data_IF_246922732030
#
_entry.id   IF_246922732030
#
_cell.length_a   1.000
_cell.length_b   1.000
_cell.length_c   1.000
_cell.angle_alpha   90.00
_cell.angle_beta   90.00
_cell.angle_gamma   90.00
#
_symmetry.space_group_name_H-M   'P 1'
#
loop_
_entity.id
_entity.type
_entity.pdbx_description
1 polymer ?
#
# COMPACT_ATOMS: atom_id res chain seq x y z
N UNK A 1 3.14 -5.87 2.26
CA UNK A 1 3.14 -5.70 3.59
C UNK A 1 3.97 -4.03 4.39
N UNK A 2 5.27 -3.76 4.22
CA UNK A 2 5.51 -2.45 4.37
C UNK A 2 4.42 -1.26 4.20
N UNK A 3 3.62 -1.03 3.09
CA UNK A 3 2.40 -0.26 3.30
C UNK A 3 2.07 -0.10 4.39
N UNK A 4 1.01 -1.28 4.63
CA UNK A 4 0.05 -2.08 5.43
C UNK A 4 0.73 -1.51 7.34
N UNK A 5 2.14 -1.78 7.34
CA UNK A 5 2.55 -1.63 9.02
C UNK A 5 2.72 -0.43 8.70
N UNK A 6 2.95 0.23 7.96
CA UNK A 6 3.40 1.79 7.67
C UNK A 6 2.07 2.77 7.96
N UNK A 7 0.90 2.37 7.46
CA UNK A 7 -0.52 2.48 7.74
C UNK A 7 -0.58 2.18 9.09
N UNK A 8 -0.57 1.22 9.68
CA UNK A 8 -1.15 0.45 10.83
C UNK A 8 -0.59 1.42 11.81
N UNK A 9 0.82 1.45 11.52
CA UNK A 9 1.44 2.30 12.95
C UNK A 9 0.63 3.74 13.02
N UNK A 10 0.78 4.27 12.10
CA UNK A 10 0.08 5.97 11.45
C UNK A 10 -1.62 5.59 11.98
N UNK A 11 -2.75 4.73 11.12
CA UNK A 11 -3.37 4.54 12.28
C UNK A 11 -3.79 4.73 13.73
N UNK A 12 -2.42 3.77 14.46
CA UNK A 12 -2.69 3.89 16.07
C UNK A 12 -2.17 4.87 16.35
N UNK A 13 -1.38 5.74 15.74
CA UNK A 13 -0.43 7.03 16.45
C UNK A 13 -1.83 8.24 16.28
N UNK A 14 -2.52 8.03 15.17
CA UNK A 14 -3.89 9.09 14.77
C UNK A 14 -4.91 8.29 16.60
N UNK A 15 -5.19 7.50 16.32
CA UNK A 15 -6.70 6.78 17.13
C UNK A 15 -5.97 7.15 18.29
N UNK A 16 -5.17 7.09 19.43
CA UNK A 16 -4.20 7.47 20.18
C UNK A 16 -4.18 9.24 20.74
N UNK A 17 -4.18 9.86 19.48
CA UNK A 17 -4.60 11.23 19.56
C UNK A 17 -5.96 11.48 19.97
N UNK A 18 -6.98 10.77 19.36
CA UNK A 18 -8.50 10.70 19.68
C UNK A 18 -9.14 10.06 20.57
N UNK A 19 -8.57 9.37 21.26
CA UNK A 19 -9.02 8.79 22.63
C UNK A 19 -8.40 9.68 24.02
N UNK A 20 -9.50 9.75 25.22
CA UNK A 20 -9.19 9.95 26.19
C UNK A 20 -8.85 9.02 27.30
N UNK A 21 -9.23 7.96 27.15
CA UNK A 21 -8.79 6.43 27.86
C UNK A 21 -7.38 5.98 28.13
N UNK A 22 -6.42 6.56 28.61
CA UNK A 22 -5.22 5.97 29.41
C UNK A 22 -4.50 5.02 29.23
N UNK A 23 -5.77 3.75 29.51
CA UNK A 23 -5.30 2.35 29.40
C UNK A 23 -5.17 2.10 28.29
N UNK A 24 -6.18 2.12 27.50
CA UNK A 24 -6.43 2.11 25.43
C UNK A 24 -5.00 3.02 24.99
N UNK A 25 -4.55 3.88 25.29
CA UNK A 25 -3.50 4.59 25.16
C UNK A 25 -1.99 3.79 25.64
N UNK A 26 -1.79 2.93 26.82
CA UNK A 26 -1.18 1.82 26.84
C UNK A 26 -0.98 0.39 26.14
N UNK A 27 -2.21 0.53 26.23
CA UNK A 27 -2.19 -1.35 25.25
C UNK A 27 -2.26 -0.74 23.31
N UNK A 28 -2.59 0.59 22.76
CA UNK A 28 -1.95 0.76 21.31
C UNK A 28 -0.31 0.95 21.98
N UNK A 29 -0.02 2.21 22.39
CA UNK A 29 1.92 2.07 22.30
C UNK A 29 2.32 0.53 22.85
N UNK A 30 1.96 -0.33 23.28
CA UNK A 30 2.46 -1.56 23.32
C UNK A 30 2.62 -2.10 21.73
N UNK A 31 1.23 -2.22 21.21
CA UNK A 31 1.41 -2.61 19.89
C UNK A 31 2.23 -1.92 19.16
N UNK A 32 1.89 -0.01 18.62
CA UNK A 32 2.78 0.20 17.95
C UNK A 32 4.47 -0.01 18.29
N UNK A 33 4.82 -0.63 18.96
CA UNK A 33 6.26 -0.62 19.20
C UNK A 33 6.56 -2.21 18.57
N UNK A 34 5.83 -2.95 18.60
CA UNK A 34 5.34 -4.46 17.46
C UNK A 34 5.55 -4.13 16.08
N UNK A 35 4.60 -3.39 16.21
CA UNK A 35 4.31 -2.31 14.40
C UNK A 35 5.82 -2.15 13.64
N UNK A 36 6.34 -1.59 14.36
CA UNK A 36 7.42 -0.60 14.27
C UNK A 36 8.37 -1.90 13.81
N UNK A 37 8.94 -2.21 14.78
CA UNK A 37 9.64 -3.57 14.67
C UNK A 37 9.50 -4.36 13.20
N UNK A 38 8.21 -4.76 13.06
CA UNK A 38 7.99 -5.57 11.86
C UNK A 38 8.19 -4.90 10.94
N UNK A 39 7.51 -3.30 10.68
CA UNK A 39 8.19 -2.39 9.56
C UNK A 39 9.43 -2.42 9.53
N UNK A 40 10.20 -2.16 10.08
CA UNK A 40 11.99 -2.69 9.84
C UNK A 40 12.57 -3.17 9.44
N UNK A 41 11.67 -4.67 10.35
CA UNK A 41 12.30 -6.01 9.41
C UNK A 41 12.06 -6.12 8.15
N UNK A 42 10.62 -5.72 7.94
CA UNK A 42 10.50 -5.83 6.23
C UNK A 42 11.44 -4.83 5.42
N UNK A 43 11.57 -3.39 5.98
CA UNK A 43 12.19 -2.49 5.15
C UNK A 43 13.39 -2.70 4.74
N UNK A 44 13.93 -3.59 5.73
CA UNK A 44 15.94 -4.07 5.84
C UNK A 44 15.63 -5.21 4.80
N UNK A 45 14.73 -5.75 4.55
CA UNK A 45 14.88 -7.26 3.77
C UNK A 45 15.76 -6.53 2.17
N UNK A 46 15.05 -5.30 1.67
CA UNK A 46 15.49 -4.56 0.60
C UNK A 46 17.23 -4.97 0.11
N UNK A 47 17.64 -5.10 -0.91
CA UNK A 47 19.19 -5.54 -1.33
C UNK A 47 19.77 -3.96 -1.24
N UNK A 48 20.88 -4.26 -0.51
CA UNK A 48 22.34 -2.92 -0.50
C UNK A 48 22.28 -2.22 -1.39
N UNK A 49 22.52 -3.01 -2.45
CA UNK A 49 22.74 -1.93 -3.81
C UNK A 49 21.28 -1.76 -4.76
N UNK A 50 20.62 -1.52 -4.29
CA UNK A 50 19.43 -1.17 -5.11
C UNK A 50 19.73 0.05 -5.44
N UNK A 51 19.37 0.54 -6.87
CA UNK A 51 19.35 2.12 -7.13
C UNK A 51 18.23 2.76 -6.82
N UNK A 52 17.86 3.74 -6.69
CA UNK A 52 16.28 4.38 -6.59
C UNK A 52 15.47 4.64 -7.69
N UNK A 53 16.24 4.20 -8.97
CA UNK A 53 14.98 4.25 -10.13
C UNK A 53 14.98 2.22 -9.98
N UNK A 54 15.30 1.26 -9.76
CA UNK A 54 15.19 -0.29 -9.57
C UNK A 54 13.99 -0.10 -8.26
N UNK A 55 14.50 0.96 -7.23
CA UNK A 55 13.64 0.53 -5.73
C UNK A 55 12.07 1.14 -6.60
N UNK A 56 12.08 2.45 -7.51
CA UNK A 56 10.93 3.00 -8.17
C UNK A 56 10.12 1.61 -8.94
N UNK A 57 10.97 1.05 -10.01
CA UNK A 57 10.33 0.12 -10.81
C UNK A 57 9.23 -1.02 -9.49
N UNK A 58 10.71 -1.22 -8.43
CA UNK A 58 9.56 -2.27 -7.71
C UNK A 58 8.40 -2.06 -7.31
N UNK A 59 8.45 -0.63 -6.99
CA UNK A 59 7.21 -0.18 -6.28
C UNK A 59 5.79 0.02 -7.47
N UNK A 60 6.43 0.45 -8.85
CA UNK A 60 5.45 0.57 -9.73
C UNK A 60 4.91 -0.55 -10.15
N UNK A 61 5.68 -2.23 -10.21
CA UNK A 61 5.09 -3.41 -10.57
C UNK A 61 4.73 -3.84 -9.30
N UNK A 62 4.70 -3.38 -8.15
CA UNK A 62 3.69 -3.83 -6.82
C UNK A 62 2.20 -3.49 -7.33
N UNK A 63 2.48 -2.06 -7.15
CA UNK A 63 1.04 -1.06 -7.87
C UNK A 63 0.38 -1.92 -8.90
N UNK A 64 1.05 -1.94 -10.34
CA UNK A 64 0.46 -3.06 -11.33
C UNK A 64 -0.31 -4.11 -10.61
N UNK A 65 0.57 -5.41 -9.87
CA UNK A 65 0.30 -6.16 -9.84
C UNK A 65 -0.76 -6.71 -8.50
N UNK A 66 -0.52 -5.74 -7.34
CA UNK A 66 -1.82 -5.74 -6.24
C UNK A 66 -3.31 -5.05 -7.34
N UNK A 67 -2.93 -3.86 -7.57
CA UNK A 67 -4.07 -3.00 -8.10
C UNK A 67 -4.80 -4.19 -9.03
N UNK A 68 -3.83 -4.97 -10.39
CA UNK A 68 -4.46 -6.09 -10.98
C UNK A 68 -5.45 -7.32 -10.32
N UNK A 69 -4.45 -7.97 -9.23
CA UNK A 69 -4.78 -8.84 -8.74
C UNK A 69 -6.41 -8.30 -7.76
N UNK A 70 -6.54 -7.55 -7.01
CA UNK A 70 -7.70 -6.84 -6.48
C UNK A 70 -9.19 -7.12 -7.32
N UNK A 71 -8.37 -6.45 -8.39
CA UNK A 71 -9.36 -5.85 -9.49
C UNK A 71 -10.26 -7.57 -10.17
N UNK A 72 -9.25 -7.99 -10.03
CA UNK A 72 -9.93 -9.97 -10.91
C UNK A 72 -10.71 -10.13 -9.62
N UNK A 73 -10.60 -10.32 -8.37
CA UNK A 73 -11.51 -10.81 -7.06
C UNK A 73 -12.57 -10.08 -6.58
N UNK A 74 -12.49 -8.83 -6.79
CA UNK A 74 -13.45 -7.56 -6.28
C UNK A 74 -14.68 -8.12 -7.14
N UNK A 75 -16.16 -8.17 -6.08
CA UNK A 75 -17.13 -8.30 -6.74
C UNK A 75 -18.16 -7.56 -6.50
N UNK A 76 -17.59 -6.39 -5.71
CA UNK A 76 -18.27 -4.85 -5.53
C UNK A 76 -17.93 -4.22 -6.97
N UNK A 77 -18.72 -3.88 -7.65
CA UNK A 77 -18.94 -3.48 -8.99
C UNK A 77 -18.12 -1.79 -9.43
N UNK A 78 -18.89 -0.79 -8.02
CA UNK A 78 -18.16 0.45 -7.99
C UNK A 78 -16.68 0.61 -7.32
N UNK A 79 -16.39 -0.31 -6.46
CA UNK A 79 -14.93 -0.67 -6.24
C UNK A 79 -13.94 -1.16 -7.28
N UNK A 80 -14.71 -2.03 -7.76
CA UNK A 80 -13.95 -2.43 -9.08
C UNK A 80 -13.97 -1.81 -9.87
N UNK A 81 -14.48 -1.35 -9.95
CA UNK A 81 -14.05 -0.04 -11.45
C UNK A 81 -13.45 1.26 -10.95
N UNK A 82 -13.10 1.11 -9.69
CA UNK A 82 -12.13 2.53 -8.80
C UNK A 82 -10.67 1.52 -9.49
N UNK A 83 -10.40 0.28 -8.95
CA UNK A 83 -9.47 -0.45 -9.34
C UNK A 83 -8.82 -0.57 -11.03
N UNK A 84 -10.12 -1.02 -11.64
CA UNK A 84 -9.48 -1.12 -12.55
C UNK A 84 -9.17 -0.08 -13.60
N UNK A 85 -9.33 1.54 -13.21
CA UNK A 85 -9.65 2.65 -13.61
C UNK A 85 -7.72 2.91 -12.98
N UNK A 86 -7.36 3.16 -11.75
CA UNK A 86 -6.33 3.75 -11.34
C UNK A 86 -4.99 2.52 -11.93
N UNK A 87 -5.55 1.55 -12.37
CA UNK A 87 -4.92 0.30 -13.05
C UNK A 87 -4.08 0.89 -14.60
N UNK A 88 -4.94 1.57 -15.26
CA UNK A 88 -4.39 2.07 -16.17
C UNK A 88 -2.66 2.95 -16.32
N UNK A 89 -3.40 3.58 -14.89
CA UNK A 89 -2.60 4.59 -14.73
C UNK A 89 -1.15 4.47 -13.87
N UNK A 90 -1.29 2.79 -13.23
CA UNK A 90 -0.38 2.57 -12.59
C UNK A 90 0.51 1.92 -14.24
N UNK A 91 0.16 0.84 -14.87
CA UNK A 91 0.87 1.01 -16.44
C UNK A 91 1.38 1.62 -16.65
N UNK A 92 1.00 2.93 -16.69
CA UNK A 92 2.03 4.18 -17.58
C UNK A 92 2.99 4.56 -16.84
N UNK A 93 2.93 4.57 -15.44
CA UNK A 93 3.73 4.85 -14.59
C UNK A 93 5.02 4.19 -14.62
N UNK A 94 4.70 2.90 -14.07
CA UNK A 94 5.86 1.51 -14.95
C UNK A 94 6.57 1.90 -16.10
N UNK A 95 5.48 1.82 -17.15
CA UNK A 95 6.38 2.21 -18.25
C UNK A 95 7.51 3.63 -18.56
N UNK A 96 7.07 4.59 -18.14
CA UNK A 96 7.43 5.77 -18.18
C UNK A 96 8.79 5.39 -17.18
N UNK A 97 9.32 4.66 -15.84
CA UNK A 97 9.65 4.50 -14.93
C UNK A 97 10.75 3.90 -15.58
N UNK A 98 10.49 2.72 -16.68
CA UNK A 98 11.25 1.28 -17.21
C UNK A 98 11.58 2.05 -18.10
N UNK A 99 11.61 3.23 -19.30
CA UNK A 99 12.11 4.26 -20.00
C UNK A 99 12.89 5.24 -19.43
N UNK A 100 12.90 5.43 -18.37
CA UNK A 100 13.91 6.47 -17.31
C UNK A 100 15.35 5.40 -17.12
N UNK A 101 14.83 4.38 -16.76
CA UNK A 101 15.94 3.14 -16.13
C UNK A 101 16.62 3.13 -17.20
N UNK A 102 15.97 2.66 -18.51
CA UNK A 102 17.08 2.46 -19.49
C UNK A 102 17.89 3.45 -19.55
N UNK A 103 17.30 4.51 -20.18
CA UNK A 103 17.81 5.96 -20.59
C UNK A 103 19.26 6.32 -19.53
N UNK A 104 18.65 5.96 -17.87
CA UNK A 104 19.99 6.18 -17.32
C UNK A 104 20.77 5.24 -16.81
N UNK A 105 20.69 4.28 -16.62
CA UNK A 105 21.16 3.50 -16.10
C UNK A 105 21.77 1.81 -16.74
N UNK A 106 21.21 2.02 -18.41
CA UNK A 106 21.10 1.07 -19.46
C UNK A 106 20.58 -0.77 -19.03
N UNK A 107 19.52 -0.20 -17.76
CA UNK A 107 18.68 -1.68 -17.05
C UNK A 107 17.63 -1.83 -17.76
N UNK A 108 17.08 -2.41 -18.35
CA UNK A 108 16.11 -3.08 -18.55
C UNK A 108 15.09 -3.73 -17.63
N UNK A 109 14.21 -2.96 -17.59
CA UNK A 109 12.67 -2.86 -16.34
C UNK A 109 12.16 -4.43 -16.58
N UNK A 110 11.90 -5.23 -17.41
CA UNK A 110 11.76 -6.11 -17.29
C UNK A 110 12.29 -7.77 -16.94
N UNK A 111 13.67 -7.25 -16.20
CA UNK A 111 14.45 -8.23 -15.79
C UNK A 111 13.73 -8.07 -14.50
N UNK A 112 13.80 -6.57 -13.98
CA UNK A 112 13.19 -6.32 -12.55
C UNK A 112 12.06 -7.11 -12.41
N UNK A 113 11.29 -6.87 -12.96
CA UNK A 113 9.46 -7.33 -13.16
C UNK A 113 9.63 -8.52 -13.30
N UNK A 114 10.51 -9.62 -13.55
CA UNK A 114 10.44 -10.70 -14.04
C UNK A 114 9.72 -11.53 -15.15
N UNK A 115 9.63 -10.90 -16.09
CA UNK A 115 8.62 -10.74 -17.15
C UNK A 115 7.38 -10.91 -16.95
N UNK A 116 6.72 -10.74 -15.82
CA UNK A 116 5.43 -10.92 -14.94
C UNK A 116 3.99 -10.47 -15.90
N UNK A 117 4.86 -9.03 -16.17
CA UNK A 117 4.19 -7.83 -15.73
C UNK A 117 4.70 -7.29 -17.24
N UNK A 118 3.73 -6.82 -17.93
CA UNK A 118 4.13 -6.48 -19.56
C UNK A 118 4.56 -5.01 -19.30
N UNK A 119 5.59 -4.52 -19.53
CA UNK A 119 5.96 -2.81 -19.64
C UNK A 119 5.61 -2.30 -21.00
N UNK A 120 4.14 -1.84 -20.58
CA UNK A 120 3.52 -1.30 -22.21
C UNK A 120 2.99 0.14 -21.73
N UNK A 121 2.46 1.00 -22.32
CA UNK A 121 2.00 2.18 -22.07
C UNK A 121 0.44 2.30 -21.34
N UNK A 122 -0.01 2.66 -20.53
CA UNK A 122 -1.14 2.67 -19.94
C UNK A 122 -2.37 3.70 -20.67
N UNK A 123 -2.99 4.51 -19.48
CA UNK A 123 -3.91 6.00 -20.00
C UNK A 123 -2.59 6.89 -19.61
N UNK A 124 -2.06 7.62 -20.52
CA UNK A 124 -0.83 8.46 -20.57
C UNK A 124 -1.20 9.81 -19.18
N UNK A 125 -0.29 9.97 -18.56
CA UNK A 125 -0.41 11.29 -17.16
C UNK A 125 -0.70 12.40 -18.11
N UNK A 126 -0.89 12.81 -19.21
CA UNK A 126 -1.34 13.85 -19.29
C UNK A 126 -2.89 13.95 -19.16
N UNK A 127 -3.69 12.73 -19.00
CA UNK A 127 -4.58 12.60 -19.04
C UNK A 127 -5.22 12.21 -17.94
N UNK A 128 -4.59 12.01 -16.63
CA UNK A 128 -4.66 11.32 -15.74
C UNK A 128 -5.10 12.71 -14.45
N UNK A 129 -5.01 14.05 -14.31
CA UNK A 129 -5.60 14.88 -13.76
C UNK A 129 -6.52 15.26 -13.45
N UNK A 130 -7.09 15.25 -12.65
CA UNK A 130 -8.44 15.52 -12.34
C UNK A 130 -8.90 16.51 -11.61
N UNK A 131 -10.17 16.99 -11.19
CA UNK A 131 -10.67 18.19 -10.11
C UNK A 131 -10.27 17.30 -8.87
N UNK A 132 -9.88 17.67 -7.78
CA UNK A 132 -9.76 16.66 -6.72
C UNK A 132 -11.11 16.52 -6.10
N UNK A 133 -11.93 17.21 -6.37
CA UNK A 133 -13.53 16.67 -5.68
C UNK A 133 -13.85 15.51 -6.43
N UNK A 134 -13.18 15.61 -7.93
CA UNK A 134 -13.60 14.28 -8.24
C UNK A 134 -13.30 12.96 -8.26
N UNK A 135 -11.89 13.28 -7.35
CA UNK A 135 -11.57 12.13 -6.95
C UNK A 135 -12.35 10.90 -5.89
N UNK A 136 -12.89 11.87 -5.30
CA UNK A 136 -14.04 11.55 -4.18
C UNK A 136 -14.68 10.26 -4.53
N UNK A 137 -14.75 9.36 -3.66
CA UNK A 137 -15.70 7.80 -4.06
C UNK A 137 -16.73 7.69 -3.01
N UNK A 138 -17.80 7.24 -3.35
CA UNK A 138 -19.12 6.51 -2.70
C UNK A 138 -18.53 5.78 -1.23
N UNK A 139 -17.97 5.68 -0.27
CA UNK A 139 -17.29 4.95 0.57
C UNK A 139 -18.56 3.18 0.54
N UNK A 140 -17.71 2.13 0.82
CA UNK A 140 -18.37 1.05 1.30
C UNK A 140 -19.15 0.70 2.71
N UNK A 141 -19.79 -0.16 3.13
CA UNK A 141 -20.54 -0.27 3.91
C UNK A 141 -19.63 -1.52 4.72
N UNK A 142 -19.02 -1.76 5.54
CA UNK A 142 -17.83 -2.89 6.19
C UNK A 142 -18.81 -4.31 6.50
N UNK A 143 -19.97 -3.34 7.57
CA UNK A 143 -21.28 -4.56 7.90
C UNK A 143 -21.64 -5.08 7.16
N UNK A 144 -21.33 -4.60 6.09
CA UNK A 144 -22.59 -5.43 4.54
C UNK A 144 -21.76 -5.83 3.49
N UNK A 145 -20.85 -5.15 3.13
CA UNK A 145 -19.98 -5.42 2.20
C UNK A 145 -18.84 -7.17 2.47
N UNK A 146 -18.92 -7.33 1.49
CA UNK A 146 -18.18 -8.75 0.97
C UNK A 146 -16.66 -8.51 2.20
N UNK A 147 -16.13 -9.44 3.15
CA UNK A 147 -14.81 -8.90 3.59
C UNK A 147 -13.92 -8.64 3.06
N UNK A 148 -13.64 -9.53 1.64
CA UNK A 148 -12.88 -9.02 0.36
C UNK A 148 -12.51 -7.84 0.07
N UNK A 149 -13.81 -7.39 -0.13
CA UNK A 149 -13.82 -5.75 -0.35
C UNK A 149 -13.51 -5.12 0.43
N UNK A 150 -13.83 -4.99 2.09
CA UNK A 150 -13.28 -4.18 3.04
C UNK A 150 -11.64 -4.50 3.06
N UNK A 151 -10.98 -5.85 2.84
CA UNK A 151 -9.57 -5.92 3.07
C UNK A 151 -8.87 -4.95 1.63
N UNK A 152 -9.79 -5.27 0.21
CA UNK A 152 -9.46 -5.01 -1.17
C UNK A 152 -8.69 -3.34 -1.16
N UNK A 153 -9.91 -2.55 -0.30
CA UNK A 153 -10.07 -1.11 0.13
C UNK A 153 -8.69 -0.58 1.04
N UNK A 154 -8.65 -1.21 1.78
CA UNK A 154 -7.29 -1.01 2.89
C UNK A 154 -5.90 -1.29 2.86
N UNK A 155 -6.05 -2.40 1.53
CA UNK A 155 -4.88 -2.71 1.29
C UNK A 155 -4.21 -2.49 0.38
N UNK A 156 -4.88 -1.68 -0.77
CA UNK A 156 -4.42 -1.08 -1.46
C UNK A 156 -4.15 0.85 -1.53
N UNK A 157 -5.13 1.44 -0.28
CA UNK A 157 -5.01 2.37 0.56
C UNK A 157 -4.04 2.18 1.27
N UNK A 158 -3.57 1.23 1.66
CA UNK A 158 -1.50 1.42 2.60
C UNK A 158 -0.99 1.51 1.55
N UNK A 159 -1.13 -0.03 0.34
CA UNK A 159 0.35 0.22 -0.84
C UNK A 159 0.04 1.89 -1.33
N UNK A 160 -0.58 2.79 -1.54
CA UNK A 160 -0.88 3.87 -2.48
C UNK A 160 0.15 5.25 -1.46
N UNK A 161 -0.34 4.89 -0.12
CA UNK A 161 -0.17 6.06 0.71
C UNK A 161 1.66 5.81 0.71
N UNK A 162 2.02 4.51 0.58
CA UNK A 162 3.23 4.09 0.80
C UNK A 162 4.30 4.61 -0.39
N UNK A 163 3.78 4.39 -1.37
CA UNK A 163 4.21 4.69 -2.56
C UNK A 163 4.69 6.38 -3.05
N UNK A 164 2.80 6.86 -2.73
CA UNK A 164 3.32 8.58 -2.79
C UNK A 164 4.36 9.04 -1.40
N UNK A 165 4.42 8.35 -0.22
CA UNK A 165 5.23 9.25 0.86
C UNK A 165 6.86 9.07 0.22
N UNK A 166 6.82 7.98 -0.62
CA UNK A 166 8.29 7.11 -1.24
C UNK A 166 8.62 8.51 -1.91
N UNK A 167 7.66 9.09 -3.05
CA UNK A 167 8.01 9.66 -4.11
C UNK A 167 8.21 11.27 -3.68
N UNK A 168 7.56 11.70 -2.46
CA UNK A 168 7.95 12.81 -1.58
C UNK A 168 9.10 13.44 -1.17
N UNK A 169 9.91 11.52 -0.65
CA UNK A 169 11.25 11.73 -0.06
C UNK A 169 12.68 11.49 -1.65
N UNK A 170 12.07 10.98 -2.24
CA UNK A 170 12.92 10.51 -3.51
C UNK A 170 13.09 11.75 -4.52
N UNK A 171 12.29 12.80 -4.77
CA UNK A 171 12.13 13.46 -6.01
C UNK A 171 13.07 14.53 -5.57
N UNK A 172 13.38 14.63 -4.34
CA UNK A 172 14.51 15.64 -4.16
C UNK A 172 15.95 15.43 -4.57
N UNK A 173 16.13 14.12 -4.34
CA UNK A 173 17.25 12.99 -4.31
C UNK A 173 17.69 13.20 -6.15
N UNK A 174 16.90 13.13 -7.12
CA UNK A 174 16.16 13.09 -8.22
C UNK A 174 17.95 13.71 -8.78
N UNK A 175 18.86 13.12 -9.57
CA UNK A 175 19.76 14.33 -10.24
C UNK A 175 19.73 15.19 -11.02
N UNK A 176 18.82 14.67 -12.09
CA UNK A 176 18.76 16.15 -13.15
C UNK A 176 16.96 16.53 -13.53
N UNK A 177 16.97 16.94 -14.55
CA UNK A 177 15.91 17.49 -14.57
C UNK A 177 14.42 17.20 -15.24
N UNK A 178 14.76 15.60 -15.91
CA UNK A 178 14.16 15.21 -16.78
C UNK A 178 13.51 14.22 -15.21
N UNK A 179 14.46 13.45 -14.33
CA UNK A 179 13.94 12.34 -13.42
C UNK A 179 13.17 13.42 -12.27
N UNK A 180 13.56 14.34 -11.90
CA UNK A 180 12.82 15.78 -11.37
C UNK A 180 11.24 15.75 -12.09
N UNK A 181 11.37 16.10 -12.76
CA UNK A 181 9.98 16.43 -13.88
C UNK A 181 9.07 15.26 -13.34
N UNK A 182 9.34 13.90 -14.04
CA UNK A 182 8.78 12.44 -13.97
C UNK A 182 8.26 12.45 -12.98
N UNK A 183 9.05 12.29 -11.39
CA UNK A 183 8.71 11.86 -10.21
C UNK A 183 7.98 13.16 -9.70
N UNK A 184 7.83 14.63 -9.76
CA UNK A 184 6.94 15.39 -9.79
C UNK A 184 5.56 15.10 -10.35
N UNK A 185 5.84 14.86 -11.77
CA UNK A 185 4.00 14.56 -12.54
C UNK A 185 3.79 13.47 -11.50
N UNK A 186 4.19 12.55 -11.26
CA UNK A 186 3.50 10.81 -10.89
C UNK A 186 3.54 11.05 -9.52
N UNK A 187 4.00 11.65 -8.56
CA UNK A 187 3.93 11.92 -7.00
C UNK A 187 2.06 12.99 -7.31
N UNK A 188 2.08 13.41 -8.16
CA UNK A 188 0.71 14.12 -8.02
C UNK A 188 -0.46 13.63 -7.92
N UNK A 189 -0.36 12.70 -9.02
CA UNK A 189 -1.01 11.63 -9.76
C UNK A 189 -1.34 10.59 -8.57
N UNK A 190 -0.20 10.20 -7.34
CA UNK A 190 -0.26 9.12 -6.38
C UNK A 190 -1.75 9.93 -4.97
N UNK A 191 -1.46 11.18 -5.36
CA UNK A 191 -2.47 11.98 -4.16
C UNK A 191 -3.79 11.96 -4.71
N UNK A 192 -3.85 11.85 -6.06
CA UNK A 192 -5.42 11.47 -6.68
C UNK A 192 -5.64 9.99 -6.44
N UNK A 193 -4.86 9.07 -6.31
CA UNK A 193 -4.90 7.42 -5.55
C UNK A 193 -5.04 7.23 -4.98
N UNK A 194 -4.72 7.84 -3.90
CA UNK A 194 -4.74 7.75 -2.08
C UNK A 194 -6.43 8.18 -1.96
N UNK A 195 -6.63 9.37 -2.43
CA UNK A 195 -7.99 9.80 -2.18
C UNK A 195 -8.41 9.08 -2.70
N UNK A 196 -8.91 8.99 -4.02
CA UNK A 196 -9.73 7.56 -4.66
C UNK A 196 -9.79 6.62 -3.75
N UNK A 197 -8.78 6.23 -3.37
CA UNK A 197 -9.14 4.36 -2.85
C UNK A 197 -9.31 4.89 -0.92
N UNK A 198 -8.73 5.57 -0.54
CA UNK A 198 -9.05 5.91 1.33
C UNK A 198 -10.85 6.64 0.95
N UNK A 199 -11.44 6.86 -0.24
CA UNK A 199 -12.96 7.25 0.17
C UNK A 199 -13.76 6.14 -0.12
N UNK A 200 -13.05 5.17 -0.62
CA UNK A 200 -13.83 3.81 -0.80
C UNK A 200 -14.04 3.23 0.90
N UNK A 201 -13.33 3.38 1.63
CA UNK A 201 -13.51 2.87 3.40
C UNK A 201 -14.40 3.12 3.42
N UNK A 202 -14.76 2.53 4.93
CA UNK A 202 -15.74 2.82 5.94
C UNK A 202 -15.91 3.97 6.45
N UNK A 203 -16.40 5.13 6.57
CA UNK A 203 -15.50 6.42 7.19
C UNK A 203 -17.16 6.13 8.98
N UNK A 204 -17.83 4.90 8.98
CA UNK A 204 -18.90 5.02 9.91
C UNK A 204 -18.53 4.27 10.54
N UNK A 205 -17.01 3.82 11.09
CA UNK A 205 -16.61 2.85 12.29
C UNK A 205 -15.91 3.61 12.93
N UNK A 206 -15.88 2.85 14.43
CA UNK A 206 -15.22 3.77 15.21
C UNK A 206 -13.76 2.96 15.26
N UNK A 207 -12.95 4.30 16.15
CA UNK A 207 -11.74 3.96 16.29
C UNK A 207 -11.08 2.75 16.21
N UNK A 208 -11.85 1.70 17.28
CA UNK A 208 -11.62 0.30 17.77
C UNK A 208 -12.07 -0.78 16.94
N UNK A 209 -13.57 -0.17 15.85
CA UNK A 209 -13.94 -1.38 14.98
C UNK A 209 -13.00 -0.85 13.57
N UNK A 210 -12.35 -0.17 13.51
CA UNK A 210 -11.20 0.22 12.45
C UNK A 210 -9.85 -0.08 12.56
N UNK A 211 -9.36 -0.16 13.64
CA UNK A 211 -8.15 -0.75 13.97
C UNK A 211 -8.30 -2.37 14.01
N UNK A 212 -9.50 -2.60 14.44
CA UNK A 212 -9.65 -4.73 14.59
C UNK A 212 -9.86 -4.81 13.09
N UNK A 213 -10.21 -3.71 11.86
CA UNK A 213 -9.70 -4.16 10.58
C UNK A 213 -8.78 -3.70 9.77
N UNK A 214 -7.64 -3.19 10.64
CA UNK A 214 -5.35 -3.48 9.90
C UNK A 214 -5.32 -4.28 10.56
N UNK A 215 -5.88 -5.14 12.14
CA UNK A 215 -5.07 -6.28 12.57
C UNK A 215 -5.54 -7.54 11.37
N UNK A 216 -6.61 -7.14 11.08
CA UNK A 216 -7.34 -8.40 10.24
C UNK A 216 -6.70 -8.38 9.16
N UNK A 217 -6.89 -7.08 8.15
CA UNK A 217 -5.41 -7.01 7.12
C UNK A 217 -4.33 -7.40 7.45
N UNK A 218 -3.55 -6.97 8.41
CA UNK A 218 -2.56 -7.72 8.52
C UNK A 218 -2.03 -9.16 8.67
N UNK A 219 -3.11 -9.59 9.63
CA UNK A 219 -3.27 -11.24 9.48
C UNK A 219 -3.39 -11.57 8.15
N UNK A 220 -4.28 -11.38 7.19
CA UNK A 220 -4.67 -11.72 5.78
C UNK A 220 -3.44 -12.05 5.20
N UNK A 221 -2.86 -10.61 4.80
CA UNK A 221 -1.35 -10.39 4.11
C UNK A 221 -0.49 -11.25 4.58
N UNK A 222 0.12 -11.24 6.49
CA UNK A 222 1.01 -11.89 6.59
C UNK A 222 1.10 -13.89 6.52
N UNK A 223 -0.52 -14.10 6.05
CA UNK A 223 -0.81 -15.37 5.97
C UNK A 223 -0.61 -15.32 4.44
N UNK A 224 -0.97 -14.65 3.61
CA UNK A 224 -0.87 -14.76 2.61
C UNK A 224 0.79 -14.42 2.01
N UNK A 225 1.84 -13.97 2.75
CA UNK A 225 3.17 -14.21 2.54
C UNK A 225 3.84 -15.18 2.88
N UNK A 226 3.23 -15.87 3.69
CA UNK A 226 3.94 -17.21 4.29
C UNK A 226 3.38 -18.59 3.54
N UNK A 227 2.31 -18.52 3.02
CA UNK A 227 1.35 -19.35 2.12
C UNK A 227 2.90 -19.50 0.47
N UNK A 228 3.05 -18.21 0.14
CA UNK A 228 3.96 -18.22 -1.05
C UNK A 228 5.35 -17.65 -1.05
N UNK A 229 5.66 -17.73 0.12
CA UNK A 229 7.15 -17.40 -0.10
C UNK A 229 7.89 -18.87 0.05
N UNK A 230 9.00 -18.92 -0.46
CA UNK A 230 10.18 -20.20 -0.97
C UNK A 230 11.01 -19.61 -0.56
N UNK A 231 11.56 -18.61 0.15
CA UNK A 231 12.75 -18.57 1.20
C UNK A 231 12.81 -18.89 2.40
N UNK A 232 13.11 -20.37 3.29
CA UNK A 232 12.88 -20.72 4.53
C UNK A 232 13.39 -19.38 5.33
N UNK A 233 14.26 -18.36 5.29
CA UNK A 233 14.69 -17.48 6.01
C UNK A 233 13.81 -16.37 5.93
N UNK A 234 12.97 -16.00 5.24
CA UNK A 234 11.83 -15.13 4.87
C UNK A 234 10.55 -15.59 5.41
N UNK A 235 10.55 -16.77 5.20
CA UNK A 235 8.87 -17.47 5.17
C UNK A 235 9.00 -17.83 6.84
N UNK A 236 10.10 -17.93 7.42
CA UNK A 236 10.54 -17.90 9.25
C UNK A 236 9.62 -16.72 9.96
N UNK A 237 10.27 -15.39 9.17
CA UNK A 237 9.75 -13.71 9.33
C UNK A 237 8.42 -13.84 9.19
N UNK A 238 7.55 -14.42 8.22
CA UNK A 238 6.34 -14.07 7.71
C UNK A 238 5.89 -15.20 8.82
N UNK A 239 6.06 -16.03 9.27
CA UNK A 239 5.24 -17.09 10.11
C UNK A 239 5.34 -16.11 11.54
N UNK A 240 6.73 -15.62 11.88
CA UNK A 240 6.72 -15.03 13.16
C UNK A 240 5.83 -13.92 13.60
N UNK A 241 5.72 -12.78 12.27
CA UNK A 241 4.81 -11.85 12.67
C UNK A 241 3.31 -11.97 12.36
N UNK A 242 3.15 -13.13 11.44
CA UNK A 242 1.77 -13.14 11.53
C UNK A 242 0.92 -14.13 12.90
N UNK A 243 1.79 -14.40 14.04
CA UNK A 243 1.71 -14.88 14.98
C UNK A 243 1.10 -13.71 16.21
N UNK A 244 2.41 -12.75 15.63
CA UNK A 244 2.13 -11.62 16.31
C UNK A 244 1.11 -10.81 16.04
N UNK A 245 0.60 -10.13 14.44
CA UNK A 245 -0.60 -10.40 14.81
C UNK A 245 -2.14 -10.66 14.62
N UNK A 246 -1.84 -11.97 14.86
CA UNK A 246 -3.09 -12.88 15.31
C UNK A 246 -3.23 -12.36 16.99
N UNK A 247 -2.23 -12.01 17.60
CA UNK A 247 -2.48 -11.47 19.21
C UNK A 247 -2.84 -10.53 19.43
N UNK A 248 -2.61 -9.44 18.38
CA UNK A 248 -2.94 -7.88 18.06
C UNK A 248 -4.39 -8.10 17.81
N UNK A 249 -4.66 -8.60 17.07
CA UNK A 249 -5.93 -9.11 16.54
C UNK A 249 -7.30 -9.14 18.12
N UNK A 250 -6.54 -10.22 18.60
CA UNK A 250 -7.70 -10.82 19.63
C UNK A 250 -7.54 -9.65 20.63
N UNK A 251 -6.28 -9.20 20.84
CA UNK A 251 -6.13 -8.11 22.20
C UNK A 251 -7.19 -7.14 21.55
N UNK A 252 -7.40 -6.58 20.25
CA UNK A 252 -8.07 -5.45 19.56
C UNK A 252 -9.61 -5.96 19.69
N UNK A 253 -10.12 -6.87 19.27
CA UNK A 253 -11.58 -7.45 19.53
C UNK A 253 -11.88 -7.59 21.20
N UNK A 254 -10.40 -7.75 22.09
CA UNK A 254 -10.85 -7.81 23.22
C UNK A 254 -11.62 -6.44 23.71
N UNK A 255 -10.51 -5.19 23.50
CA UNK A 255 -10.82 -3.94 23.93
C UNK A 255 -12.20 -3.26 23.01
N UNK A 256 -12.48 -3.89 22.20
CA UNK A 256 -14.10 -3.95 21.33
C UNK A 256 -15.13 -3.87 22.12
N UNK A 257 -15.23 -4.53 23.34
CA UNK A 257 -16.04 -5.42 23.82
C UNK A 257 -16.56 -4.11 25.19
#
# INVERSE_FOLDING_TARGET
MNGTEFEANWFCHQAARHTNNTDLRREMAAKRMQEKNQQLDISLLKPEDESQLEHTIGYEQLAVDLTAELAKREKDFYVKKALDFALLEDFDHLYRYADLLEMREGVLAEQLVGKYTEVMPGRPTVAHHRHPMDNVRRPINSKSADTMTTLATMIITAAEQQTMNYYMNVTTLAKDSLSRKLYREIALVEEEHVTQYEDLMDPCGSWLETALWHEYTECYLYWSCYMTETDDYIKALWEKNYVIEVSHLHKTAELLK
#
